data_IF_400837434576
#
_entry.id   IF_400837434576
#
_cell.length_a   1.000
_cell.length_b   1.000
_cell.length_c   1.000
_cell.angle_alpha   90.00
_cell.angle_beta   90.00
_cell.angle_gamma   90.00
#
_symmetry.space_group_name_H-M   'P 1'
#
loop_
_entity.id
_entity.type
_entity.pdbx_description
1 polymer ?
#
# COMPACT_ATOMS: atom_id res chain seq x y z
N UNK A 1 -23.92 -9.03 -4.23
CA UNK A 1 -22.89 -8.44 -5.15
C UNK A 1 -23.84 -7.04 -5.73
N UNK A 2 -23.47 -5.50 -5.51
CA UNK A 2 -23.98 -4.83 -6.30
C UNK A 2 -24.05 -5.01 -7.89
N UNK A 3 -25.28 -4.63 -8.37
CA UNK A 3 -25.30 -5.27 -10.05
C UNK A 3 -25.04 -3.92 -10.72
N UNK A 4 -25.32 -2.69 -10.50
CA UNK A 4 -24.32 -1.87 -10.50
C UNK A 4 -23.74 -1.18 -9.90
N UNK A 5 -22.60 -0.72 -9.59
CA UNK A 5 -21.82 -0.31 -8.61
C UNK A 5 -22.02 1.16 -7.69
N UNK A 6 -23.13 2.08 -8.81
CA UNK A 6 -23.46 3.75 -8.34
C UNK A 6 -25.02 3.79 -8.19
N UNK A 7 -25.74 1.84 -7.44
CA UNK A 7 -27.02 1.88 -7.30
C UNK A 7 -27.57 0.92 -6.34
N UNK A 8 -28.26 1.05 -5.82
CA UNK A 8 -28.29 0.06 -4.60
C UNK A 8 -29.24 -0.84 -5.53
N UNK A 9 -29.22 -2.10 -5.09
CA UNK A 9 -29.95 -3.35 -5.50
C UNK A 9 -31.05 -3.35 -4.78
N UNK A 10 -32.45 -3.02 -6.20
CA UNK A 10 -34.03 -3.44 -5.35
C UNK A 10 -34.43 -4.85 -5.24
N UNK A 11 -35.20 -4.79 -4.36
CA UNK A 11 -36.10 -3.84 -3.61
C UNK A 11 -35.50 -3.51 -2.32
N UNK A 12 -35.80 -2.03 -2.07
CA UNK A 12 -34.79 -1.89 -1.11
C UNK A 12 -36.21 -1.11 -0.05
N UNK A 13 -35.99 -0.54 1.23
CA UNK A 13 -36.76 -0.13 2.08
C UNK A 13 -35.74 1.13 2.68
N UNK A 14 -37.36 2.83 2.45
CA UNK A 14 -36.50 3.77 2.61
C UNK A 14 -36.17 4.17 3.81
N UNK A 15 -35.22 4.73 4.75
CA UNK A 15 -35.63 4.88 6.43
C UNK A 15 -35.70 7.12 6.11
N UNK A 16 -36.56 7.32 6.54
CA UNK A 16 -36.91 9.10 6.23
C UNK A 16 -36.45 9.64 8.10
N UNK A 17 -36.19 9.02 8.39
CA UNK A 17 -35.51 9.62 10.36
C UNK A 17 -34.31 8.71 10.60
N UNK A 18 -33.82 9.28 11.15
CA UNK A 18 -33.00 8.74 12.07
C UNK A 18 -33.13 7.95 13.34
N UNK A 19 -34.00 8.04 13.89
CA UNK A 19 -35.24 7.55 14.76
C UNK A 19 -35.29 6.63 14.57
N UNK A 20 -36.07 5.90 13.14
CA UNK A 20 -36.20 4.63 12.48
C UNK A 20 -35.20 4.15 12.30
N UNK A 21 -34.07 4.54 12.01
CA UNK A 21 -32.54 3.70 12.21
C UNK A 21 -32.02 2.98 13.58
N UNK A 22 -32.26 3.87 14.25
CA UNK A 22 -31.75 3.40 15.61
C UNK A 22 -32.40 2.41 16.32
N UNK A 23 -34.24 2.37 16.07
CA UNK A 23 -34.69 1.77 16.45
C UNK A 23 -34.56 0.05 15.42
N UNK A 24 -33.97 0.39 14.09
CA UNK A 24 -33.31 -1.04 13.69
C UNK A 24 -32.43 -1.55 14.33
N UNK A 25 -31.37 -0.65 14.38
CA UNK A 25 -30.20 -1.19 15.37
C UNK A 25 -30.91 -1.73 16.52
N UNK A 26 -31.66 -1.64 16.93
CA UNK A 26 -31.87 -2.13 18.80
C UNK A 26 -32.35 -3.85 18.42
N UNK A 27 -32.89 -3.73 17.11
CA UNK A 27 -33.75 -5.51 16.66
C UNK A 27 -32.73 -5.65 15.79
N UNK A 28 -31.94 -5.57 14.98
CA UNK A 28 -31.26 -6.05 14.61
C UNK A 28 -29.62 -6.04 13.79
N UNK A 29 -29.00 -6.89 14.35
CA UNK A 29 -27.46 -6.94 13.84
C UNK A 29 -26.79 -7.17 12.37
N UNK A 30 -27.88 -7.24 11.21
CA UNK A 30 -28.14 -7.10 10.09
C UNK A 30 -29.04 -6.56 9.67
N UNK A 31 -28.66 -5.45 8.65
CA UNK A 31 -28.82 -4.33 7.93
C UNK A 31 -28.90 -4.24 6.02
N UNK A 32 -30.04 -4.80 5.64
CA UNK A 32 -30.13 -5.36 4.11
C UNK A 32 -31.02 -4.35 3.60
N UNK A 33 -30.39 -3.87 2.50
CA UNK A 33 -31.45 -3.24 1.57
C UNK A 33 -31.80 -1.93 1.62
N UNK A 34 -31.48 -1.34 2.51
CA UNK A 34 -32.00 0.16 3.16
C UNK A 34 -31.24 1.27 2.70
N UNK A 35 -32.13 2.63 2.07
CA UNK A 35 -31.75 3.63 1.71
C UNK A 35 -32.03 4.57 2.66
N UNK A 36 -30.87 4.92 3.76
CA UNK A 36 -30.58 6.31 4.42
C UNK A 36 -31.05 7.14 3.98
N UNK A 37 -32.52 7.98 4.26
CA UNK A 37 -31.97 9.26 3.38
C UNK A 37 -31.91 11.08 4.08
N UNK A 38 -31.99 10.62 5.75
CA UNK A 38 -31.08 11.38 6.63
C UNK A 38 -30.20 12.05 6.44
N UNK A 39 -29.54 13.61 6.06
CA UNK A 39 -28.69 13.93 5.44
C UNK A 39 -27.71 13.92 6.95
N UNK A 40 -27.80 13.63 7.65
CA UNK A 40 -27.06 13.44 8.99
C UNK A 40 -27.06 12.32 9.54
N UNK A 41 -26.07 11.77 10.37
CA UNK A 41 -26.39 10.34 11.33
C UNK A 41 -24.97 10.95 12.45
N UNK A 42 -25.74 11.38 13.77
CA UNK A 42 -24.69 11.53 14.95
C UNK A 42 -25.59 11.27 16.21
N UNK A 43 -25.09 11.56 17.19
CA UNK A 43 -25.45 11.45 18.56
C UNK A 43 -26.30 12.47 19.04
N UNK A 44 -27.71 11.97 19.37
CA UNK A 44 -29.00 12.65 19.81
C UNK A 44 -28.91 12.67 21.35
N UNK A 45 -29.53 13.28 21.74
CA UNK A 45 -30.41 12.85 23.15
C UNK A 45 -30.57 11.75 23.93
N UNK A 46 -30.92 11.14 23.04
CA UNK A 46 -31.02 9.19 23.77
C UNK A 46 -30.17 8.86 23.51
N UNK A 47 -28.69 8.75 22.65
CA UNK A 47 -28.04 8.37 22.58
C UNK A 47 -26.62 9.50 22.46
N UNK A 48 -25.93 9.87 23.21
CA UNK A 48 -25.22 10.85 23.31
C UNK A 48 -23.55 10.74 23.01
N UNK A 49 -23.74 9.20 22.97
CA UNK A 49 -22.26 8.74 22.14
C UNK A 49 -23.18 7.68 21.35
N UNK A 50 -23.08 7.74 20.20
CA UNK A 50 -23.88 6.67 19.04
C UNK A 50 -22.99 5.92 18.63
N UNK A 51 -22.69 4.34 19.43
CA UNK A 51 -22.29 3.52 19.06
C UNK A 51 -22.71 1.97 18.24
N UNK A 52 -22.44 2.05 16.67
CA UNK A 52 -22.92 0.87 16.75
C UNK A 52 -21.92 -0.09 16.41
N UNK A 53 -22.43 -1.49 17.24
CA UNK A 53 -21.61 -2.69 17.36
C UNK A 53 -22.05 -3.90 16.70
N UNK A 54 -20.82 -4.51 16.19
CA UNK A 54 -21.43 -5.87 15.31
C UNK A 54 -22.46 -6.00 14.84
N UNK A 55 -22.27 -5.14 13.47
CA UNK A 55 -23.79 -4.76 12.91
C UNK A 55 -23.37 -5.15 11.35
N UNK A 56 -23.78 -5.94 10.46
CA UNK A 56 -23.48 -6.13 9.53
C UNK A 56 -24.52 -5.10 8.34
N UNK A 57 -23.89 -4.36 7.64
CA UNK A 57 -24.65 -3.29 6.94
C UNK A 57 -24.67 -4.54 5.33
N UNK A 58 -25.22 -4.53 4.20
CA UNK A 58 -25.28 -5.78 3.11
C UNK A 58 -26.62 -4.74 2.29
N UNK A 59 -25.94 -4.15 0.96
CA UNK A 59 -27.04 -3.07 0.56
C UNK A 59 -27.41 -2.15 1.01
N UNK A 60 -26.85 -1.23 1.26
CA UNK A 60 -26.96 0.03 2.05
C UNK A 60 -26.44 0.98 2.02
N UNK A 61 -27.01 2.50 1.63
CA UNK A 61 -26.94 3.95 1.43
C UNK A 61 -26.87 4.60 2.17
N UNK A 62 -25.37 5.30 2.39
CA UNK A 62 -25.76 6.41 3.19
C UNK A 62 -24.80 7.39 2.23
N UNK A 63 -25.68 7.65 1.00
CA UNK A 63 -25.11 8.36 0.25
C UNK A 63 -25.66 9.98 -0.11
N UNK A 64 -24.64 10.75 0.23
CA UNK A 64 -25.05 12.15 0.93
C UNK A 64 -25.13 12.34 1.88
N UNK A 65 -24.64 11.55 2.96
CA UNK A 65 -25.15 11.71 4.67
C UNK A 65 -24.06 12.23 5.44
N UNK A 66 -24.34 12.64 6.00
CA UNK A 66 -22.67 13.16 7.44
C UNK A 66 -22.97 12.15 8.33
N UNK A 67 -21.63 11.23 8.56
CA UNK A 67 -21.41 10.53 9.60
C UNK A 67 -20.54 11.33 10.55
N UNK A 68 -21.42 11.84 11.54
CA UNK A 68 -20.73 12.65 12.52
C UNK A 68 -20.74 12.08 13.77
N UNK A 69 -19.25 12.21 14.48
CA UNK A 69 -19.15 11.32 16.01
C UNK A 69 -19.98 9.97 16.19
N UNK A 70 -19.76 9.19 14.97
CA UNK A 70 -19.97 7.76 15.01
C UNK A 70 -19.01 6.72 14.85
N UNK A 71 -19.26 6.06 16.01
CA UNK A 71 -18.05 5.29 16.63
C UNK A 71 -18.71 3.73 16.27
N UNK A 72 -18.48 3.26 14.83
CA UNK A 72 -17.95 1.70 14.52
C UNK A 72 -16.74 0.83 14.63
N UNK A 73 -17.65 -0.65 15.61
CA UNK A 73 -17.16 -1.59 16.06
C UNK A 73 -17.13 -2.63 15.93
N UNK A 74 -16.51 -3.64 15.26
CA UNK A 74 -16.30 -5.19 14.35
C UNK A 74 -17.66 -4.91 13.40
N UNK A 75 -17.84 -4.24 12.68
CA UNK A 75 -19.12 -3.69 11.58
C UNK A 75 -18.45 -4.03 10.62
N UNK A 76 -19.85 -4.95 9.33
CA UNK A 76 -19.04 -5.08 8.23
C UNK A 76 -20.17 -4.10 7.21
N UNK A 77 -19.42 -3.44 6.12
CA UNK A 77 -19.80 -2.93 5.36
C UNK A 77 -19.91 -3.76 3.88
N UNK A 78 -20.74 -4.35 3.63
CA UNK A 78 -20.57 -5.18 2.14
C UNK A 78 -21.93 -4.25 0.94
N UNK A 79 -21.28 -4.28 -0.11
CA UNK A 79 -22.28 -3.55 -1.33
C UNK A 79 -22.84 -2.74 -0.71
N UNK A 80 -22.32 -1.61 0.11
CA UNK A 80 -22.64 -0.28 0.62
C UNK A 80 -22.00 1.31 -0.35
N UNK A 81 -23.38 2.04 -0.40
CA UNK A 81 -23.32 3.04 -1.14
C UNK A 81 -22.46 4.94 -0.07
N UNK A 82 -21.49 5.01 -0.32
CA UNK A 82 -21.15 6.03 0.45
C UNK A 82 -20.63 7.24 -0.50
N UNK A 83 -21.31 7.66 -1.88
CA UNK A 83 -21.08 8.57 -2.64
C UNK A 83 -21.68 10.07 -2.22
N UNK A 84 -20.60 10.94 -1.83
CA UNK A 84 -20.82 12.16 -1.21
C UNK A 84 -20.93 11.80 0.23
N UNK A 85 -20.87 10.79 1.04
CA UNK A 85 -20.84 10.98 1.87
C UNK A 85 -19.59 11.47 2.80
N UNK A 86 -19.91 12.36 4.00
CA UNK A 86 -18.96 12.73 4.78
C UNK A 86 -19.10 12.16 6.30
N UNK A 87 -17.47 11.70 6.14
CA UNK A 87 -16.89 10.91 7.71
C UNK A 87 -15.96 11.98 7.94
N UNK A 88 -17.08 12.36 9.17
CA UNK A 88 -16.41 13.68 10.57
C UNK A 88 -16.17 12.87 11.97
N UNK A 89 -14.93 13.14 12.82
CA UNK A 89 -14.71 13.00 14.01
C UNK A 89 -15.36 11.30 14.35
N UNK A 90 -15.58 10.75 12.92
CA UNK A 90 -16.10 9.06 13.28
C UNK A 90 -14.74 8.44 13.83
N UNK A 91 -15.40 6.85 14.31
CA UNK A 91 -14.13 5.84 14.47
C UNK A 91 -14.63 4.84 14.44
N UNK A 92 -14.14 3.75 13.32
CA UNK A 92 -13.77 2.87 12.86
C UNK A 92 -12.58 1.20 13.34
N UNK A 93 -13.34 0.93 14.46
CA UNK A 93 -12.20 -0.12 14.72
C UNK A 93 -13.01 -2.02 14.62
N UNK A 94 -11.89 -2.27 13.67
CA UNK A 94 -12.51 -3.94 13.21
C UNK A 94 -12.82 -3.45 12.08
N UNK A 95 -13.42 -2.52 11.21
CA UNK A 95 -14.79 -2.56 10.47
C UNK A 95 -13.77 -3.04 9.36
N UNK A 96 -14.86 -3.74 7.88
CA UNK A 96 -14.45 -3.98 6.52
C UNK A 96 -15.14 -3.41 5.51
N UNK A 97 -14.96 -2.66 4.87
CA UNK A 97 -15.65 -2.55 3.64
C UNK A 97 -15.53 -3.33 2.52
N UNK A 98 -16.52 -3.73 1.78
CA UNK A 98 -16.56 -4.63 0.81
C UNK A 98 -16.85 -4.67 -0.34
N UNK A 99 -17.27 -4.33 -1.73
CA UNK A 99 -17.70 -3.74 -2.72
C UNK A 99 -17.84 -2.35 -2.44
N UNK A 100 -17.95 -1.72 -1.92
CA UNK A 100 -18.63 -0.36 -1.10
C UNK A 100 -18.10 0.85 -2.46
N UNK A 101 -19.20 1.62 -2.79
CA UNK A 101 -18.55 2.59 -3.63
C UNK A 101 -18.23 3.92 -2.70
N UNK A 102 -17.19 4.64 -2.52
CA UNK A 102 -17.07 5.71 -2.24
C UNK A 102 -16.54 7.10 -3.23
N UNK A 103 -17.50 7.11 -3.98
CA UNK A 103 -17.06 7.69 -4.89
C UNK A 103 -17.55 9.46 -4.41
N UNK A 104 -16.43 10.46 -4.14
CA UNK A 104 -16.76 11.60 -3.73
C UNK A 104 -16.89 11.73 -2.28
N UNK A 105 -16.35 11.10 -1.46
CA UNK A 105 -15.98 10.62 -0.09
C UNK A 105 -15.64 11.35 0.34
N UNK A 106 -15.53 12.18 1.82
CA UNK A 106 -14.81 13.32 2.83
C UNK A 106 -14.57 12.68 4.01
N UNK A 107 -13.21 12.48 4.65
CA UNK A 107 -12.92 11.92 5.72
C UNK A 107 -12.19 12.75 6.20
N UNK A 108 -12.57 13.13 7.43
CA UNK A 108 -11.81 14.44 8.38
C UNK A 108 -11.79 13.71 9.85
N UNK A 109 -10.87 13.94 10.54
CA UNK A 109 -10.96 13.77 12.19
C UNK A 109 -11.37 12.48 12.63
N UNK A 110 -11.07 11.21 11.41
CA UNK A 110 -11.84 9.80 11.73
C UNK A 110 -10.05 9.16 12.38
N UNK A 111 -10.17 7.93 13.27
CA UNK A 111 -9.66 6.62 13.30
C UNK A 111 -10.46 5.72 12.63
N UNK A 112 -9.56 5.59 11.53
CA UNK A 112 -10.12 4.66 10.39
C UNK A 112 -8.47 3.55 9.92
N UNK A 113 -8.70 2.34 9.71
CA UNK A 113 -7.35 1.64 9.69
C UNK A 113 -7.69 1.88 7.95
N UNK A 114 -6.53 1.90 7.01
CA UNK A 114 -6.40 2.34 5.60
C UNK A 114 -6.59 0.73 5.29
N UNK A 115 -6.33 0.11 5.84
CA UNK A 115 -6.43 -2.03 5.49
C UNK A 115 -7.87 -2.59 5.51
N UNK A 116 -8.84 -1.80 5.94
CA UNK A 116 -10.15 -1.77 6.17
C UNK A 116 -10.65 -1.64 5.10
N UNK A 117 -10.08 -0.67 3.66
CA UNK A 117 -10.56 -0.26 2.98
C UNK A 117 -10.19 -1.32 1.45
N UNK A 118 -9.52 -2.77 1.95
CA UNK A 118 -8.25 -3.26 1.02
C UNK A 118 -9.49 -4.16 -0.02
N UNK A 119 -10.88 -4.05 0.10
CA UNK A 119 -11.28 -4.98 -0.78
C UNK A 119 -12.30 -4.15 -0.99
N UNK A 120 -12.46 -2.70 -1.10
CA UNK A 120 -13.72 -2.01 -0.75
C UNK A 120 -13.74 -1.50 -2.87
N UNK A 121 -12.87 -1.31 -3.17
CA UNK A 121 -13.25 -1.55 -5.07
C UNK A 121 -12.71 -2.46 -5.40
N UNK A 122 -13.33 -3.21 -6.12
CA UNK A 122 -12.57 -4.66 -7.16
C UNK A 122 -12.32 -4.19 -8.28
N UNK A 123 -13.27 -3.45 -9.19
CA UNK A 123 -13.23 -3.29 -10.67
C UNK A 123 -12.14 -2.05 -10.98
N UNK A 124 -11.64 -2.53 -12.18
CA UNK A 124 -10.22 -1.45 -12.84
C UNK A 124 -10.79 -0.16 -12.95
N UNK A 125 -11.87 -0.24 -13.89
CA UNK A 125 -12.68 0.33 -14.26
C UNK A 125 -13.33 1.67 -13.22
N UNK A 126 -13.04 1.40 -11.92
CA UNK A 126 -13.47 2.59 -10.92
C UNK A 126 -11.98 3.13 -10.29
N UNK A 127 -10.64 2.42 -10.79
CA UNK A 127 -9.71 2.72 -9.74
C UNK A 127 -9.13 4.38 -9.84
N UNK A 128 -10.42 5.26 -10.36
CA UNK A 128 -10.05 7.14 -10.05
C UNK A 128 -10.89 7.16 -8.65
N UNK A 129 -12.01 6.22 -8.28
CA UNK A 129 -12.54 6.61 -6.90
C UNK A 129 -11.37 5.86 -6.01
N UNK A 130 -10.84 4.51 -6.28
CA UNK A 130 -9.89 4.22 -5.10
C UNK A 130 -8.38 5.50 -5.05
N UNK A 131 -7.87 5.65 -6.14
CA UNK A 131 -7.18 6.66 -5.97
C UNK A 131 -7.42 8.09 -4.90
N UNK A 132 -8.84 8.65 -4.68
CA UNK A 132 -9.39 9.49 -4.18
C UNK A 132 -9.25 8.99 -2.61
N UNK A 133 -10.09 7.73 -2.51
CA UNK A 133 -10.39 7.18 -1.26
C UNK A 133 -9.09 6.81 -0.64
N UNK A 134 -7.74 6.57 -1.32
CA UNK A 134 -6.46 6.38 -0.58
C UNK A 134 -6.00 7.54 -0.32
N UNK A 135 -6.29 8.90 -1.36
CA UNK A 135 -5.78 9.93 -0.74
C UNK A 135 -6.66 10.67 -0.09
N UNK A 136 -8.00 10.80 0.57
CA UNK A 136 -8.93 10.71 1.57
C UNK A 136 -8.40 10.48 3.12
N UNK A 137 -7.67 8.99 2.67
CA UNK A 137 -7.29 8.38 3.91
C UNK A 137 -5.94 8.73 4.18
N UNK A 138 -5.10 9.32 3.19
CA UNK A 138 -4.17 9.49 3.13
C UNK A 138 -3.78 11.11 4.35
N UNK A 139 -4.82 11.67 3.83
CA UNK A 139 -4.91 12.76 4.10
C UNK A 139 -5.32 13.13 5.66
N UNK A 140 -6.41 12.53 6.13
CA UNK A 140 -6.82 12.05 7.37
C UNK A 140 -6.10 11.82 8.29
N UNK A 141 -5.29 10.46 8.00
CA UNK A 141 -3.63 10.06 8.80
C UNK A 141 -2.87 10.74 9.07
N UNK A 142 -2.45 11.64 8.17
CA UNK A 142 -1.60 12.69 8.28
C UNK A 142 -1.65 13.79 8.93
N UNK A 143 -3.35 14.25 8.94
CA UNK A 143 -3.67 15.61 9.76
C UNK A 143 -3.81 14.82 11.22
N UNK A 144 -4.12 13.71 11.58
CA UNK A 144 -4.45 13.18 12.59
C UNK A 144 -3.15 12.74 13.65
N UNK A 145 -1.85 12.75 12.91
CA UNK A 145 -0.52 11.79 13.31
C UNK A 145 -0.30 10.90 13.09
N UNK A 146 -1.18 10.01 12.47
CA UNK A 146 -1.19 7.91 12.32
C UNK A 146 0.19 7.86 11.70
N UNK A 147 1.19 7.86 11.70
CA UNK A 147 2.40 7.47 10.54
C UNK A 147 2.16 6.42 10.27
N UNK A 148 2.20 5.61 10.55
CA UNK A 148 1.69 4.08 10.47
C UNK A 148 0.38 3.80 9.35
N UNK A 149 -0.96 4.34 9.88
CA UNK A 149 -2.03 4.41 9.19
C UNK A 149 -1.96 5.19 7.44
N UNK A 150 -0.65 6.64 7.90
CA UNK A 150 -0.13 6.94 6.83
C UNK A 150 0.59 6.76 5.54
N UNK A 151 1.13 5.95 6.31
CA UNK A 151 2.33 4.87 5.35
C UNK A 151 1.46 3.83 4.23
N UNK A 152 0.34 3.26 5.18
CA UNK A 152 -1.01 2.25 4.54
C UNK A 152 -1.33 2.59 3.50
N UNK A 153 -2.09 3.92 3.75
CA UNK A 153 -2.69 5.56 2.99
C UNK A 153 -1.84 5.45 1.59
N UNK A 154 -0.91 5.86 2.17
CA UNK A 154 0.62 5.92 0.76
C UNK A 154 0.40 4.65 -0.29
N UNK A 155 0.77 3.36 0.46
CA UNK A 155 1.13 2.48 -0.10
C UNK A 155 -0.06 1.93 -1.22
N UNK A 156 -1.42 2.42 -0.42
CA UNK A 156 -2.40 1.43 -1.66
C UNK A 156 -2.92 2.79 -2.61
N UNK A 157 -3.02 3.93 -1.92
CA UNK A 157 -2.54 5.12 -3.15
C UNK A 157 -2.02 5.05 -4.69
N UNK A 158 -0.69 4.69 -3.74
CA UNK A 158 0.09 4.45 -4.80
C UNK A 158 -0.11 3.46 -6.08
N UNK A 159 -0.24 2.53 -5.36
CA UNK A 159 -0.86 1.16 -5.95
C UNK A 159 -2.05 1.15 -6.71
N UNK A 160 -3.48 2.61 -6.76
CA UNK A 160 -4.37 2.62 -6.98
C UNK A 160 -4.17 3.72 -8.14
N UNK A 161 -2.95 4.65 -7.98
CA UNK A 161 -2.76 5.02 -9.29
C UNK A 161 -2.23 4.76 -10.40
N UNK A 162 -1.31 3.60 -9.76
CA UNK A 162 -0.57 2.28 -11.41
C UNK A 162 -1.95 1.70 -11.66
N UNK A 163 -2.71 1.20 -11.37
CA UNK A 163 -4.35 0.57 -11.82
C UNK A 163 -4.84 1.97 -12.55
N UNK A 164 -5.61 3.11 -12.08
CA UNK A 164 -5.65 4.13 -13.11
C UNK A 164 -4.96 4.28 -13.99
N UNK A 165 -3.50 4.12 -14.16
CA UNK A 165 -2.91 4.33 -15.25
C UNK A 165 -2.92 3.25 -16.35
N UNK A 166 -2.83 2.01 -15.97
CA UNK A 166 -3.30 0.83 -16.55
C UNK A 166 -4.77 1.03 -17.40
N UNK A 167 -5.50 2.00 -16.94
CA UNK A 167 -6.82 2.02 -16.84
C UNK A 167 -7.32 3.48 -17.97
N UNK A 168 -6.14 4.00 -17.63
CA UNK A 168 -5.98 5.28 -18.68
C UNK A 168 -5.23 4.49 -20.41
N UNK A 169 -4.87 3.96 -19.92
CA UNK A 169 -4.11 3.06 -20.89
C UNK A 169 -4.96 2.46 -22.01
N UNK A 170 -5.39 1.32 -21.34
CA UNK A 170 -5.84 -0.07 -21.72
C UNK A 170 -7.67 0.56 -21.96
N UNK A 171 -8.04 0.88 -21.07
CA UNK A 171 -9.59 1.38 -21.51
C UNK A 171 -10.19 2.49 -21.74
N UNK A 172 -9.06 3.51 -21.79
CA UNK A 172 -8.92 4.83 -22.15
C UNK A 172 -10.23 5.67 -21.51
N UNK A 173 -9.81 5.33 -20.03
CA UNK A 173 -10.73 5.59 -18.78
C UNK A 173 -10.26 6.62 -17.43
N UNK A 174 -10.30 7.56 -17.09
CA UNK A 174 -11.65 8.87 -17.61
C UNK A 174 -10.98 9.24 -18.58
N UNK A 175 -9.85 9.03 -19.11
CA UNK A 175 -9.64 9.97 -20.54
C UNK A 175 -8.08 8.92 -20.74
N UNK A 176 -7.48 8.59 -22.07
CA UNK A 176 -6.89 8.28 -22.97
C UNK A 176 -5.25 8.85 -22.68
N UNK A 177 -4.28 7.88 -22.09
CA UNK A 177 -3.16 8.24 -22.27
C UNK A 177 -1.77 7.97 -23.60
N UNK A 178 -1.26 8.60 -23.79
CA UNK A 178 0.02 7.88 -25.03
C UNK A 178 0.83 7.05 -24.45
N UNK A 179 0.92 6.70 -25.44
CA UNK A 179 2.42 5.22 -25.60
C UNK A 179 3.39 5.83 -24.11
N UNK A 180 3.96 6.82 -24.72
CA UNK A 180 5.13 7.27 -24.22
C UNK A 180 5.26 7.55 -22.72
N UNK A 181 4.22 8.03 -22.52
CA UNK A 181 3.39 8.98 -20.71
C UNK A 181 3.47 7.42 -20.44
N UNK A 182 3.02 6.07 -20.77
CA UNK A 182 2.62 5.32 -20.32
C UNK A 182 3.64 4.29 -20.03
N UNK A 183 4.86 4.19 -21.08
CA UNK A 183 5.86 3.54 -21.01
C UNK A 183 6.85 3.98 -20.04
N UNK A 184 7.15 5.58 -20.24
CA UNK A 184 7.95 6.47 -19.07
C UNK A 184 7.98 6.48 -17.90
N UNK A 185 6.31 6.14 -17.21
CA UNK A 185 5.69 6.12 -15.98
C UNK A 185 5.64 4.53 -15.40
N UNK A 186 4.97 4.22 -16.02
CA UNK A 186 4.59 2.83 -15.59
C UNK A 186 5.63 1.44 -15.16
N UNK A 187 5.83 1.12 -15.95
CA UNK A 187 7.17 0.07 -16.06
C UNK A 187 8.41 -0.03 -14.69
N UNK A 188 8.59 1.67 -14.68
CA UNK A 188 9.65 1.96 -13.50
C UNK A 188 8.65 1.83 -12.33
N UNK A 189 7.70 2.26 -12.12
CA UNK A 189 6.51 2.52 -11.05
C UNK A 189 6.25 0.91 -10.50
N UNK A 190 6.05 0.31 -11.08
CA UNK A 190 5.89 -1.38 -11.38
C UNK A 190 7.18 -1.99 -10.92
N UNK A 191 8.20 -1.68 -11.44
CA UNK A 191 9.52 -2.38 -10.68
C UNK A 191 9.18 -1.57 -9.33
N UNK A 192 9.59 -0.92 -9.34
CA UNK A 192 9.60 -0.07 -7.70
C UNK A 192 8.54 -0.63 -6.51
N UNK A 193 7.45 -0.75 -7.31
CA UNK A 193 6.37 -1.69 -6.44
C UNK A 193 7.08 -2.94 -5.62
N UNK A 194 7.25 -3.72 -7.04
CA UNK A 194 7.85 -5.27 -6.55
C UNK A 194 9.15 -5.04 -5.79
N UNK A 195 10.02 -4.10 -5.93
CA UNK A 195 11.50 -4.31 -5.35
C UNK A 195 11.22 -3.96 -3.87
N UNK A 196 11.16 -2.60 -4.20
CA UNK A 196 11.02 -1.46 -2.88
C UNK A 196 9.67 -1.13 -1.99
N UNK A 197 8.74 -1.90 -2.59
CA UNK A 197 7.34 -1.29 -1.73
C UNK A 197 6.73 -0.10 -1.69
N UNK A 198 7.18 0.37 -2.63
CA UNK A 198 7.17 2.27 -3.25
C UNK A 198 7.69 2.63 -2.14
N UNK A 199 9.20 2.13 -1.77
CA UNK A 199 10.35 3.20 -0.53
C UNK A 199 9.48 2.90 0.10
N UNK A 200 8.15 2.36 0.97
CA UNK A 200 7.58 1.72 2.38
C UNK A 200 7.48 0.66 2.90
N UNK A 201 7.67 -0.44 2.13
CA UNK A 201 7.79 -1.24 2.87
C UNK A 201 8.82 -2.25 3.06
N UNK A 202 9.66 -2.05 4.39
CA UNK A 202 10.67 -3.35 4.79
C UNK A 202 10.25 -4.89 4.16
N UNK A 203 9.43 -5.59 3.99
CA UNK A 203 9.77 -6.55 3.63
C UNK A 203 10.21 -6.73 2.10
N UNK A 204 9.56 -5.71 1.02
CA UNK A 204 10.07 -5.92 0.21
C UNK A 204 11.47 -5.68 -0.12
N UNK A 205 12.19 -4.75 0.58
CA UNK A 205 13.58 -4.24 0.35
C UNK A 205 14.02 -5.68 0.67
N UNK A 206 13.83 -6.71 1.81
CA UNK A 206 14.74 -7.45 2.64
C UNK A 206 14.61 -8.82 1.21
N UNK A 207 13.57 -8.58 0.67
CA UNK A 207 13.45 -9.92 -0.33
C UNK A 207 13.98 -9.75 -1.81
N UNK A 208 13.97 -8.01 -2.11
CA UNK A 208 15.16 -7.85 -3.42
C UNK A 208 16.46 -8.01 -3.08
N UNK A 209 17.09 -7.62 -1.83
CA UNK A 209 18.27 -7.75 -1.32
C UNK A 209 18.68 -9.24 -1.34
N UNK A 210 18.00 -9.89 -0.98
CA UNK A 210 18.10 -11.40 -0.34
C UNK A 210 18.17 -11.98 -2.10
N UNK A 211 17.61 -11.58 -3.44
CA UNK A 211 17.79 -12.26 -4.32
C UNK A 211 19.27 -11.83 -4.89
N UNK A 212 19.21 -9.95 -4.96
CA UNK A 212 20.25 -9.79 -5.40
C UNK A 212 21.67 -10.26 -5.16
N UNK A 213 21.53 -10.16 -3.77
CA UNK A 213 22.70 -10.68 -2.91
C UNK A 213 23.08 -12.59 -3.37
N UNK A 214 21.96 -13.31 -3.02
CA UNK A 214 22.37 -14.73 -4.47
C UNK A 214 22.61 -14.30 -5.48
N UNK A 215 22.06 -13.59 -6.49
CA UNK A 215 22.34 -13.56 -7.94
C UNK A 215 23.93 -13.28 -8.00
N UNK A 216 24.40 -12.15 -6.64
CA UNK A 216 26.30 -11.39 -6.60
C UNK A 216 26.82 -12.85 -6.71
N UNK A 217 26.18 -13.46 -5.05
CA UNK A 217 26.75 -15.07 -4.64
C UNK A 217 27.53 -16.25 -5.94
N UNK A 218 26.22 -16.18 -6.58
CA UNK A 218 26.62 -17.12 -8.15
C UNK A 218 27.09 -16.41 -9.22
N UNK A 219 27.33 -15.26 -9.67
CA UNK A 219 27.99 -14.96 -10.47
C UNK A 219 29.66 -14.72 -10.09
N UNK A 220 29.88 -14.48 -8.69
CA UNK A 220 30.92 -14.18 -7.86
C UNK A 220 31.47 -15.57 -8.15
N UNK A 221 31.03 -16.83 -7.81
CA UNK A 221 31.71 -18.29 -7.62
C UNK A 221 32.04 -18.66 -9.06
N UNK A 222 30.93 -18.02 -9.87
CA UNK A 222 31.07 -18.53 -11.66
C UNK A 222 32.23 -18.14 -11.96
N UNK A 223 32.52 -17.09 -11.94
CA UNK A 223 34.10 -16.22 -12.42
C UNK A 223 34.81 -15.65 -11.32
N UNK A 224 35.23 -16.00 -10.36
CA UNK A 224 36.29 -16.15 -9.06
C UNK A 224 37.82 -16.08 -10.14
N UNK A 225 37.42 -17.21 -10.04
CA UNK A 225 39.35 -17.31 -11.32
C UNK A 225 39.91 -16.37 -11.70
N UNK A 226 38.41 -15.84 -12.72
CA UNK A 226 38.68 -14.70 -14.21
C UNK A 226 38.97 -13.06 -13.14
N UNK A 227 38.35 -12.98 -11.73
CA UNK A 227 39.09 -11.65 -11.43
C UNK A 227 40.24 -11.11 -10.83
N UNK A 228 40.80 -12.22 -10.69
CA UNK A 228 42.00 -12.25 -10.22
C UNK A 228 42.51 -11.74 -8.72
N UNK A 229 41.19 -12.06 -7.76
CA UNK A 229 41.40 -10.93 -6.37
C UNK A 229 42.60 -10.59 -5.90
N UNK A 230 42.80 -9.72 -4.94
CA UNK A 230 43.85 -9.91 -3.90
C UNK A 230 43.54 -9.18 -3.39
N UNK A 231 44.04 -9.73 -2.08
CA UNK A 231 44.34 -9.21 -0.14
C UNK A 231 44.86 -7.77 -0.07
N UNK A 232 43.92 -6.92 0.29
CA UNK A 232 44.70 -5.95 0.96
C UNK A 232 45.39 -5.69 1.88
N UNK A 233 44.82 -5.79 2.89
CA UNK A 233 44.97 -5.34 4.60
C UNK A 233 45.27 -7.14 5.22
N UNK A 234 44.05 -7.50 5.29
CA UNK A 234 44.34 -8.82 6.37
C UNK A 234 44.44 -10.09 5.64
N UNK A 235 45.44 -10.50 6.32
CA UNK A 235 45.49 -12.04 6.17
C UNK A 235 44.34 -13.50 5.95
N UNK A 236 43.64 -13.42 4.93
CA UNK A 236 42.56 -14.29 5.27
C UNK A 236 42.98 -15.89 4.81
N UNK A 237 42.71 -16.80 6.04
CA UNK A 237 43.64 -18.02 6.01
C UNK A 237 42.36 -18.81 4.76
N UNK A 238 41.04 -18.41 4.42
CA UNK A 238 40.43 -19.23 3.70
C UNK A 238 40.27 -18.77 2.45
N UNK A 239 41.05 -17.99 1.72
CA UNK A 239 40.98 -17.70 0.55
C UNK A 239 42.06 -18.11 -0.23
N UNK A 240 41.44 -18.44 -1.33
CA UNK A 240 42.06 -18.85 -2.40
C UNK A 240 42.12 -18.16 -3.85
N UNK A 241 43.15 -17.54 -4.35
CA UNK A 241 42.79 -16.74 -5.72
C UNK A 241 42.19 -17.81 -6.82
N UNK A 242 42.53 -19.50 -6.95
CA UNK A 242 42.22 -20.30 -7.98
C UNK A 242 40.72 -20.53 -8.31
N UNK A 243 40.68 -21.19 -6.64
CA UNK A 243 39.12 -21.42 -6.53
C UNK A 243 38.37 -20.96 -5.23
N UNK A 244 37.37 -20.70 -5.65
CA UNK A 244 36.05 -20.04 -4.88
C UNK A 244 35.57 -21.07 -3.82
N UNK A 245 36.01 -20.62 -2.44
CA UNK A 245 35.68 -21.43 -1.39
C UNK A 245 33.97 -20.54 -0.56
N UNK A 246 33.13 -21.60 -0.37
CA UNK A 246 32.02 -20.78 -0.01
C UNK A 246 31.99 -19.34 0.70
N UNK A 247 32.73 -20.01 1.89
CA UNK A 247 32.56 -18.89 2.95
C UNK A 247 33.50 -17.39 2.40
N UNK A 248 34.92 -17.61 1.55
CA UNK A 248 35.39 -16.67 1.26
C UNK A 248 34.01 -16.19 -0.22
N UNK A 249 33.79 -16.22 -0.39
CA UNK A 249 32.61 -15.54 -2.00
C UNK A 249 31.42 -15.60 -0.88
N UNK A 250 30.88 -16.10 -0.14
CA UNK A 250 29.98 -14.81 0.90
C UNK A 250 30.40 -13.68 1.31
N UNK A 251 31.65 -13.73 2.10
CA UNK A 251 32.49 -13.04 2.13
C UNK A 251 32.60 -11.58 1.69
N UNK A 252 33.59 -12.01 0.79
CA UNK A 252 33.34 -10.94 -0.77
C UNK A 252 32.36 -10.59 -1.28
N UNK A 253 31.41 -11.12 -1.44
CA UNK A 253 29.89 -10.86 -2.19
C UNK A 253 29.38 -10.02 -1.05
N UNK A 254 29.01 -9.92 0.25
CA UNK A 254 28.81 -9.19 1.53
C UNK A 254 30.02 -7.49 1.22
N UNK A 255 31.37 -7.97 1.61
CA UNK A 255 31.93 -6.61 1.50
C UNK A 255 32.21 -5.96 0.10
N UNK A 256 31.90 -6.47 -1.20
CA UNK A 256 31.74 -5.69 -2.35
C UNK A 256 30.17 -5.18 -1.52
N UNK A 257 29.06 -5.72 -1.78
CA UNK A 257 27.66 -4.91 -1.40
C UNK A 257 27.87 -3.90 -0.82
N UNK A 258 28.74 -4.14 0.55
CA UNK A 258 27.95 -2.91 1.40
C UNK A 258 29.09 -1.78 1.97
N UNK A 259 30.58 -2.40 1.52
CA UNK A 259 31.42 -1.73 1.28
C UNK A 259 31.64 -0.67 0.03
N UNK A 260 31.18 0.46 -0.83
CA UNK A 260 31.13 0.79 -2.03
C UNK A 260 32.77 1.40 -2.23
N UNK A 261 33.80 1.33 -1.14
CA UNK A 261 34.79 1.93 -2.49
C UNK A 261 36.29 1.60 -1.13
N UNK A 262 36.24 0.27 0.02
CA UNK A 262 37.47 -0.11 0.41
C UNK A 262 37.35 -1.91 1.11
N UNK A 263 36.93 -2.15 -0.46
CA UNK A 263 36.48 -4.04 -0.31
C UNK A 263 38.10 -4.79 0.41
N UNK A 264 38.24 -5.62 1.26
CA UNK A 264 39.35 -5.80 1.47
C UNK A 264 39.72 -6.77 0.17
N UNK A 265 38.55 -7.50 -0.82
CA UNK A 265 39.69 -7.75 -2.38
C UNK A 265 39.00 -6.84 -3.14
N UNK A 266 40.37 -6.36 -3.73
CA UNK A 266 40.41 -6.12 -5.23
C UNK A 266 40.65 -6.79 -6.21
N UNK A 267 40.29 -6.48 -7.20
CA UNK A 267 39.98 -7.52 -8.52
C UNK A 267 41.34 -6.64 -9.58
N UNK A 268 42.15 -7.65 -9.94
CA UNK A 268 43.00 -6.61 -10.94
C UNK A 268 43.13 -7.10 -12.51
N UNK A 269 42.05 -7.71 -12.40
CA UNK A 269 41.31 -7.85 -14.22
C UNK A 269 40.80 -6.86 -14.68
N UNK A 270 40.50 -6.98 -15.57
CA UNK A 270 39.58 -5.83 -16.41
C UNK A 270 37.83 -6.22 -15.91
N UNK A 271 37.48 -7.97 -16.15
CA UNK A 271 36.13 -8.49 -15.78
C UNK A 271 35.90 -7.92 -14.24
N UNK A 272 36.85 -8.45 -13.42
CA UNK A 272 36.89 -8.14 -12.10
C UNK A 272 36.45 -6.75 -11.55
N UNK A 273 36.95 -6.12 -12.10
CA UNK A 273 36.94 -4.40 -11.95
C UNK A 273 35.70 -4.16 -12.49
N UNK A 274 35.32 -4.12 -13.51
CA UNK A 274 34.12 -3.76 -13.86
C UNK A 274 32.60 -4.63 -13.64
N UNK A 275 33.07 -6.42 -13.03
CA UNK A 275 32.01 -6.52 -12.36
C UNK A 275 31.69 -5.60 -10.86
N UNK A 276 32.93 -5.39 -10.28
CA UNK A 276 33.29 -5.46 -8.93
C UNK A 276 32.30 -3.45 -8.35
N UNK A 277 32.73 -2.38 -9.96
CA UNK A 277 31.95 -1.56 -10.04
C UNK A 277 30.76 -1.61 -10.35
N UNK A 278 29.91 -2.90 -11.10
CA UNK A 278 28.68 -2.94 -10.82
C UNK A 278 27.71 -3.21 -9.56
N UNK A 279 28.48 -4.17 -8.70
CA UNK A 279 28.26 -4.79 -7.92
C UNK A 279 28.24 -3.35 -6.88
N UNK A 280 28.99 -2.86 -6.81
CA UNK A 280 29.04 -1.41 -5.68
C UNK A 280 28.32 -0.64 -6.12
N UNK A 281 27.70 -0.32 -7.56
CA UNK A 281 27.19 0.52 -7.82
C UNK A 281 25.27 0.21 -7.27
N UNK A 282 25.13 -1.10 -7.79
CA UNK A 282 23.39 -1.84 -6.92
C UNK A 282 23.94 -1.75 -5.45
N UNK A 283 25.07 -1.78 -4.73
CA UNK A 283 25.15 -1.85 -3.38
C UNK A 283 24.77 -0.46 -2.52
N UNK A 284 25.04 0.53 -3.34
CA UNK A 284 24.53 1.72 -2.88
C UNK A 284 23.04 2.40 -3.70
N UNK A 285 22.43 1.94 -4.52
CA UNK A 285 21.23 1.68 -4.95
C UNK A 285 20.16 1.13 -3.47
N UNK A 286 20.95 -0.29 -3.21
CA UNK A 286 20.06 -0.80 -2.09
C UNK A 286 20.46 -0.08 -0.72
N UNK A 287 21.62 0.29 -0.61
CA UNK A 287 21.53 1.28 0.67
C UNK A 287 20.26 2.78 0.55
N UNK A 288 20.76 3.39 -0.50
CA UNK A 288 19.98 4.33 -0.63
C UNK A 288 18.46 4.01 -0.54
N UNK A 289 18.18 3.19 -0.68
CA UNK A 289 16.73 2.69 -0.62
C UNK A 289 16.39 2.45 1.03
N UNK A 290 17.09 1.66 0.95
CA UNK A 290 17.07 1.19 2.79
C UNK A 290 16.55 3.01 3.17
N UNK A 291 17.49 3.39 3.60
CA UNK A 291 17.60 4.91 4.27
C UNK A 291 16.60 5.03 3.69
N UNK A 292 16.21 5.33 2.52
CA UNK A 292 14.55 5.64 2.61
C UNK A 292 13.51 5.59 3.44
N UNK A 293 13.10 3.56 3.38
CA UNK A 293 12.67 3.04 3.54
C UNK A 293 12.07 3.16 5.24
N UNK A 294 14.04 3.58 5.80
CA UNK A 294 13.75 3.45 7.02
C UNK A 294 13.38 4.67 7.70
N UNK A 295 13.34 6.21 6.82
CA UNK A 295 13.33 7.43 7.12
C UNK A 295 11.35 7.69 7.01
N UNK A 296 10.92 6.76 6.09
CA UNK A 296 9.62 6.54 5.82
C UNK A 296 8.89 5.96 7.12
N UNK A 297 9.61 5.90 7.99
CA UNK A 297 8.81 4.66 8.83
C UNK A 297 8.95 6.02 10.20
N UNK A 298 10.13 6.55 10.73
CA UNK A 298 10.47 6.89 11.69
C UNK A 298 10.59 8.74 11.57
N UNK A 299 10.55 9.12 10.47
CA UNK A 299 10.79 10.89 10.23
C UNK A 299 9.22 11.42 9.55
N UNK A 300 8.55 10.77 9.44
CA UNK A 300 7.06 10.77 8.59
C UNK A 300 5.58 10.15 9.99
#
# INVERSE_FOLDING_TARGET
MLTNFFKLNEPYRIIKTQIEFDDLLKISKSLINILYEPANLAPNSEHPKLKIKDTSFQNVSFSKTKLDEVIFINCKFEDCLFIGCEIVNCEFHNCNFINSNTHKILIRNTYVNPESFSNCIKKIDNANIGVHLFQQLLNNSNDAGQSKFSRLSEYHFKKWEDKLTLNKFWNKKPYPISFWKFILNYPFRWSFRYTFGYGLRLRNFALTFAVVFISFFFINQSNWKSYELEKKDLTINVFCKDSANVSSNIYYTLDATTKLVDSQFQATSNEGMVWLTIQNLCGFILLSALITIILNRFVK
#
